data_IF_149503108002
#
_entry.id   IF_149503108002
#
_cell.length_a   1.000
_cell.length_b   1.000
_cell.length_c   1.000
_cell.angle_alpha   90.00
_cell.angle_beta   90.00
_cell.angle_gamma   90.00
#
_symmetry.space_group_name_H-M   'P 1'
#
loop_
_entity.id
_entity.type
_entity.pdbx_description
1 polymer ?
#
# COMPACT_ATOMS: atom_id res chain seq x y z
N UNK A 1 1.31 -18.76 -30.69
CA UNK A 1 0.34 -19.59 -30.73
C UNK A 1 -0.68 -19.61 -29.96
N UNK A 2 -1.00 -18.44 -28.70
CA UNK A 2 -2.13 -19.20 -27.80
C UNK A 2 -2.72 -18.03 -27.96
N UNK A 3 -3.91 -18.03 -28.56
CA UNK A 3 -5.21 -16.98 -28.21
C UNK A 3 -6.12 -17.53 -27.21
N UNK A 4 -5.72 -16.74 -25.78
CA UNK A 4 -6.95 -16.97 -25.17
C UNK A 4 -7.96 -16.73 -25.71
N UNK A 5 -9.23 -17.27 -25.35
CA UNK A 5 -10.23 -17.39 -26.17
C UNK A 5 -10.86 -15.94 -26.21
N UNK A 6 -11.28 -14.99 -26.68
CA UNK A 6 -12.42 -14.43 -26.59
C UNK A 6 -13.85 -14.80 -26.18
N UNK A 7 -13.79 -16.24 -25.90
CA UNK A 7 -15.14 -16.38 -25.88
C UNK A 7 -15.04 -16.85 -24.40
N UNK A 8 -14.03 -16.59 -23.29
CA UNK A 8 -14.26 -16.70 -22.17
C UNK A 8 -14.43 -15.20 -21.34
N UNK A 9 -13.97 -14.24 -22.36
CA UNK A 9 -14.51 -12.42 -22.23
C UNK A 9 -15.83 -12.47 -22.30
N UNK A 10 -16.24 -13.03 -23.43
CA UNK A 10 -18.22 -12.86 -23.69
C UNK A 10 -18.95 -14.25 -22.45
N UNK A 11 -18.34 -14.96 -21.95
CA UNK A 11 -19.00 -15.60 -20.83
C UNK A 11 -18.71 -14.87 -19.32
N UNK A 12 -17.88 -13.87 -19.08
CA UNK A 12 -17.67 -13.10 -18.07
C UNK A 12 -18.79 -11.82 -18.42
N UNK A 13 -19.19 -11.57 -19.94
CA UNK A 13 -20.32 -10.62 -19.98
C UNK A 13 -21.81 -10.91 -19.81
N UNK A 14 -21.64 -12.25 -20.05
CA UNK A 14 -22.98 -13.00 -19.52
C UNK A 14 -23.98 -12.80 -18.34
N UNK A 15 -22.84 -12.67 -17.01
CA UNK A 15 -23.28 -12.72 -15.93
C UNK A 15 -22.96 -11.73 -15.14
N UNK A 16 -24.21 -11.20 -15.05
CA UNK A 16 -24.02 -9.42 -14.48
C UNK A 16 -23.73 -9.45 -13.22
N UNK A 17 -23.26 -10.67 -12.26
CA UNK A 17 -22.50 -10.46 -11.06
C UNK A 17 -21.49 -10.34 -11.31
N UNK A 18 -20.60 -10.66 -12.30
CA UNK A 18 -19.36 -10.59 -12.16
C UNK A 18 -19.30 -9.15 -12.90
N UNK A 19 -19.96 -8.69 -13.79
CA UNK A 19 -19.57 -7.46 -14.75
C UNK A 19 -19.87 -6.18 -13.25
N UNK A 20 -20.93 -6.69 -12.57
CA UNK A 20 -21.21 -5.34 -11.38
C UNK A 20 -19.68 -5.56 -10.32
N UNK A 21 -18.95 -7.23 -9.91
CA UNK A 21 -18.28 -7.19 -9.31
C UNK A 21 -16.25 -6.64 -9.25
N UNK A 22 -16.48 -6.75 -10.59
CA UNK A 22 -15.21 -6.08 -11.59
C UNK A 22 -14.97 -4.69 -12.02
N UNK A 23 -16.31 -4.25 -12.04
CA UNK A 23 -16.66 -2.79 -12.01
C UNK A 23 -16.05 -2.23 -11.04
N UNK A 24 -17.05 -2.41 -9.27
CA UNK A 24 -16.18 -2.44 -8.33
C UNK A 24 -15.18 -2.09 -7.76
N UNK A 25 -13.86 -3.61 -8.32
CA UNK A 25 -12.38 -3.37 -8.05
C UNK A 25 -11.70 -2.74 -8.88
N UNK A 26 -12.38 -2.07 -10.06
CA UNK A 26 -11.71 -1.31 -10.79
C UNK A 26 -11.87 0.02 -10.66
N UNK A 27 -13.06 0.27 -9.19
CA UNK A 27 -13.04 2.00 -8.78
C UNK A 27 -12.46 1.74 -7.93
N UNK A 28 -12.08 0.64 -7.02
CA UNK A 28 -11.15 0.67 -5.89
C UNK A 28 -9.33 0.65 -6.24
N UNK A 29 -9.54 0.17 -7.35
CA UNK A 29 -7.93 0.21 -8.20
C UNK A 29 -7.46 1.88 -8.59
N UNK A 30 -8.77 2.03 -8.80
CA UNK A 30 -8.62 3.51 -9.61
C UNK A 30 -8.88 4.53 -8.19
N UNK A 31 -9.11 4.31 -7.34
CA UNK A 31 -9.20 5.14 -6.04
C UNK A 31 -7.68 5.03 -5.29
N UNK A 32 -7.28 3.57 -5.42
CA UNK A 32 -5.24 3.54 -5.21
C UNK A 32 -4.89 4.09 -6.10
N UNK A 33 -4.97 3.97 -7.54
CA UNK A 33 -3.85 4.42 -8.41
C UNK A 33 -4.17 6.07 -8.48
N UNK A 34 -5.05 6.52 -8.10
CA UNK A 34 -5.10 8.04 -7.75
C UNK A 34 -4.08 8.65 -6.54
N UNK A 35 -4.33 7.85 -5.65
CA UNK A 35 -3.31 8.22 -3.91
C UNK A 35 -2.12 7.82 -4.57
N UNK A 36 -1.45 6.83 -4.84
CA UNK A 36 -0.09 6.55 -6.18
C UNK A 36 0.55 7.52 -6.88
N UNK A 37 -0.25 8.48 -7.52
CA UNK A 37 -0.07 9.45 -8.59
C UNK A 37 -0.21 10.78 -7.44
N UNK A 38 -0.38 10.92 -6.40
CA UNK A 38 -0.46 12.02 -6.42
C UNK A 38 1.15 12.63 -5.60
N UNK A 39 1.07 14.24 -5.99
CA UNK A 39 2.53 14.53 -5.71
C UNK A 39 3.06 15.02 -5.03
N UNK A 40 4.36 14.89 -4.98
CA UNK A 40 5.32 14.37 -3.55
C UNK A 40 5.15 13.21 -3.04
N UNK A 41 5.01 12.76 -3.59
CA UNK A 41 4.59 11.03 -2.87
C UNK A 41 6.02 10.24 -2.67
N UNK A 42 6.64 9.75 -1.63
CA UNK A 42 7.69 9.37 -1.72
C UNK A 42 8.12 7.63 -1.64
N UNK A 43 8.83 7.08 -1.88
CA UNK A 43 8.41 5.41 -2.03
C UNK A 43 8.31 4.56 -0.70
N UNK A 44 8.13 5.65 0.30
CA UNK A 44 7.93 5.13 1.86
C UNK A 44 6.45 5.21 1.87
N UNK A 45 5.58 6.53 1.71
CA UNK A 45 4.20 6.70 1.55
C UNK A 45 3.62 5.95 0.47
N UNK A 46 4.39 5.20 -0.35
CA UNK A 46 3.44 4.52 -1.47
C UNK A 46 3.50 3.33 -0.73
N UNK A 47 4.58 2.74 0.12
CA UNK A 47 4.57 1.29 0.20
C UNK A 47 3.41 1.39 1.57
N UNK A 48 3.91 2.40 2.20
CA UNK A 48 2.32 2.74 3.59
C UNK A 48 0.86 2.97 2.52
N UNK A 49 1.09 3.26 1.38
CA UNK A 49 -0.40 3.52 0.61
C UNK A 49 -1.33 2.15 0.53
N UNK A 50 0.04 1.56 -0.19
CA UNK A 50 -0.61 0.08 -0.26
C UNK A 50 -0.67 -0.81 0.31
N UNK A 51 -0.26 -0.87 1.57
CA UNK A 51 -0.01 -1.85 3.32
C UNK A 51 -1.56 -1.46 3.48
N UNK A 52 -1.66 -0.37 3.64
CA UNK A 52 -2.99 -0.12 4.00
C UNK A 52 -4.41 -0.36 3.19
N UNK A 53 -4.20 -1.12 1.60
CA UNK A 53 -4.97 -1.18 0.58
C UNK A 53 -5.12 -2.44 0.84
N UNK A 54 -3.64 -3.37 1.14
CA UNK A 54 -3.69 -5.08 1.83
C UNK A 54 -4.85 -5.17 2.87
N UNK A 55 -4.51 -4.02 3.75
CA UNK A 55 -5.14 -4.42 4.88
C UNK A 55 -7.12 -3.98 4.80
N UNK A 56 -7.19 -3.01 4.06
CA UNK A 56 -8.60 -2.97 3.92
C UNK A 56 -8.96 -4.11 3.13
N UNK A 57 -8.74 -4.92 2.17
CA UNK A 57 -8.72 -5.91 1.80
C UNK A 57 -9.21 -7.19 2.63
N UNK A 58 -8.36 -7.46 3.52
CA UNK A 58 -8.66 -8.37 4.52
C UNK A 58 -9.79 -7.68 5.46
N UNK A 59 -9.75 -6.52 5.57
CA UNK A 59 -11.50 -5.94 6.16
C UNK A 59 -12.59 -6.48 5.67
N UNK A 60 -12.21 -6.15 4.21
CA UNK A 60 -13.50 -6.46 3.47
C UNK A 60 -13.75 -8.08 2.87
N UNK A 61 -12.82 -9.02 3.28
CA UNK A 61 -12.83 -10.00 3.41
C UNK A 61 -14.03 -10.52 4.56
N UNK A 62 -13.23 -10.23 5.72
CA UNK A 62 -14.62 -9.99 6.70
C UNK A 62 -15.17 -9.76 7.43
N UNK A 63 -15.82 -8.95 6.34
CA UNK A 63 -17.25 -8.44 6.40
C UNK A 63 -18.05 -8.92 5.22
N UNK A 64 -17.65 -9.38 4.45
CA UNK A 64 -18.10 -10.03 3.03
C UNK A 64 -18.65 -11.70 3.83
N UNK A 65 -18.11 -12.26 4.42
CA UNK A 65 -18.22 -13.72 5.24
C UNK A 65 -19.08 -13.50 6.32
N UNK A 66 -19.42 -12.16 6.87
CA UNK A 66 -20.54 -12.40 7.65
C UNK A 66 -21.52 -11.41 7.40
N UNK A 67 -21.53 -11.50 6.12
CA UNK A 67 -22.93 -10.96 4.92
C UNK A 67 -23.11 -9.31 4.97
N UNK A 68 -22.00 -8.81 5.35
CA UNK A 68 -21.98 -7.48 5.46
C UNK A 68 -21.78 -6.41 3.89
N UNK A 69 -21.87 -6.04 3.31
CA UNK A 69 -21.90 -5.45 1.93
C UNK A 69 -21.72 -3.72 1.86
N UNK A 70 -21.81 -3.40 3.59
CA UNK A 70 -21.85 -1.53 3.36
C UNK A 70 -20.20 -1.06 3.24
N UNK A 71 -19.37 -2.01 2.66
CA UNK A 71 -17.79 -1.40 2.00
C UNK A 71 -17.86 -1.40 0.68
N UNK A 72 -19.36 -1.51 0.31
CA UNK A 72 -19.73 -1.78 -1.27
C UNK A 72 -20.94 -1.21 -1.38
N UNK A 73 -20.91 -0.21 -1.23
CA UNK A 73 -22.02 0.88 -1.71
C UNK A 73 -23.08 0.30 -2.75
N UNK A 74 -22.48 0.00 -4.01
CA UNK A 74 -23.64 -0.23 -5.23
C UNK A 74 -23.56 -1.58 -4.88
N UNK A 75 -23.09 -2.53 -4.37
CA UNK A 75 -23.51 -3.91 -3.82
C UNK A 75 -24.39 -4.31 -3.14
N UNK A 76 -24.29 -3.49 -1.80
CA UNK A 76 -25.32 -3.21 -1.06
C UNK A 76 -26.76 -2.69 -1.79
N UNK A 77 -26.69 -1.37 -2.10
CA UNK A 77 -27.93 -1.24 -3.06
C UNK A 77 -29.04 -2.17 -3.94
N UNK A 78 -28.14 -2.89 -4.23
CA UNK A 78 -28.53 -4.14 -5.15
C UNK A 78 -28.71 -5.46 -4.24
N UNK A 79 -28.34 -5.37 -3.29
CA UNK A 79 -28.78 -6.69 -2.15
C UNK A 79 -30.07 -6.15 -1.06
N UNK A 80 -30.12 -5.02 -1.55
CA UNK A 80 -31.32 -4.01 -0.30
C UNK A 80 -33.28 -4.57 -1.42
N UNK A 81 -32.97 -5.99 -2.00
CA UNK A 81 -34.53 -6.15 -2.08
C UNK A 81 -34.74 -7.35 -2.38
N UNK A 82 -35.40 -8.48 -0.85
CA UNK A 82 -35.80 -9.92 -1.25
C UNK A 82 -34.80 -11.13 -2.50
N UNK A 83 -33.57 -10.73 -2.26
CA UNK A 83 -33.06 -12.06 -2.79
C UNK A 83 -32.84 -13.35 -2.20
N UNK A 84 -33.15 -14.35 -2.65
CA UNK A 84 -33.02 -15.87 -2.53
C UNK A 84 -31.24 -15.81 -1.75
N UNK A 85 -31.41 -16.56 -0.18
CA UNK A 85 -30.52 -17.04 0.11
C UNK A 85 -29.34 -17.92 -0.41
N UNK A 86 -29.41 -18.80 -1.61
CA UNK A 86 -28.65 -19.10 -2.41
C UNK A 86 -27.50 -18.13 -3.48
N UNK A 87 -28.53 -17.20 -3.85
CA UNK A 87 -27.86 -16.08 -4.75
C UNK A 87 -26.59 -15.34 -3.62
N UNK A 88 -27.10 -14.90 -2.74
CA UNK A 88 -26.16 -14.27 -1.22
C UNK A 88 -24.65 -14.96 -1.35
N UNK A 89 -24.89 -16.44 -1.33
CA UNK A 89 -23.79 -17.16 -0.88
C UNK A 89 -23.22 -17.53 -2.40
N UNK A 90 -23.72 -17.34 -3.17
CA UNK A 90 -22.65 -17.81 -4.61
C UNK A 90 -21.89 -16.58 -4.80
N UNK A 91 -22.71 -15.09 -4.24
CA UNK A 91 -21.63 -13.63 -4.19
C UNK A 91 -21.06 -13.37 -3.54
N UNK A 92 -20.99 -13.96 -2.03
CA UNK A 92 -20.29 -13.45 -1.88
C UNK A 92 -18.80 -14.55 -2.04
N UNK A 93 -18.77 -16.11 -2.28
CA UNK A 93 -18.29 -16.78 -3.09
C UNK A 93 -17.61 -16.16 -3.94
N UNK A 94 -17.87 -15.88 -5.07
CA UNK A 94 -17.12 -14.91 -6.12
C UNK A 94 -16.48 -13.64 -6.19
N UNK A 95 -17.21 -12.62 -4.56
CA UNK A 95 -16.30 -11.54 -4.02
C UNK A 95 -15.65 -12.05 -3.25
N UNK A 96 -15.19 -12.65 -2.66
CA UNK A 96 -14.22 -13.63 -1.52
C UNK A 96 -13.20 -14.10 -2.52
N UNK A 97 -13.51 -14.63 -3.42
CA UNK A 97 -12.23 -15.44 -4.90
C UNK A 97 -11.90 -14.22 -5.32
N UNK A 98 -12.43 -12.95 -5.93
CA UNK A 98 -11.16 -11.96 -6.40
C UNK A 98 -10.83 -11.38 -5.40
N UNK A 99 -11.42 -10.92 -3.95
CA UNK A 99 -10.70 -10.01 -3.05
C UNK A 99 -9.19 -10.97 -2.71
N UNK A 100 -9.18 -12.32 -2.53
CA UNK A 100 -7.70 -13.00 -2.37
C UNK A 100 -7.10 -13.16 -3.25
N UNK A 101 -7.73 -13.25 -4.82
CA UNK A 101 -6.82 -13.26 -5.99
C UNK A 101 -6.05 -11.05 -5.57
N UNK A 102 -6.70 -10.63 -5.52
CA UNK A 102 -6.21 -9.27 -5.42
C UNK A 102 -5.33 -9.06 -4.11
N UNK A 103 -5.39 -9.06 -3.50
CA UNK A 103 -4.29 -9.51 -2.23
C UNK A 103 -3.26 -10.30 -2.69
N UNK A 104 -3.50 -11.48 -3.14
CA UNK A 104 -2.20 -12.33 -3.34
C UNK A 104 -1.41 -11.62 -4.54
N UNK A 105 -1.71 -11.20 -5.68
CA UNK A 105 -1.14 -10.21 -6.33
C UNK A 105 -0.57 -9.05 -5.63
N UNK A 106 -1.37 -8.15 -4.98
CA UNK A 106 -0.63 -7.02 -3.86
C UNK A 106 0.71 -7.51 -3.18
N UNK A 107 0.46 -8.57 -2.27
CA UNK A 107 1.62 -8.95 -1.48
C UNK A 107 2.60 -9.58 -2.82
N UNK A 108 2.32 -10.42 -3.64
CA UNK A 108 3.54 -10.49 -5.03
C UNK A 108 4.42 -9.79 -5.41
N UNK A 109 3.57 -8.84 -5.79
CA UNK A 109 4.28 -7.45 -6.44
C UNK A 109 5.13 -6.70 -5.67
N UNK A 110 4.48 -6.46 -4.51
CA UNK A 110 4.79 -5.53 -2.80
C UNK A 110 4.82 -6.42 -1.84
N UNK A 111 5.77 -7.20 -1.83
CA UNK A 111 6.59 -7.96 -0.57
C UNK A 111 6.83 -7.30 0.77
N UNK A 112 5.76 -7.36 1.82
CA UNK A 112 5.64 -6.57 3.22
C UNK A 112 7.47 -5.94 3.64
N UNK A 113 8.43 -6.42 2.89
CA UNK A 113 9.49 -6.38 3.62
C UNK A 113 10.64 -4.83 3.36
N UNK A 114 9.67 -4.22 2.55
CA UNK A 114 9.86 -2.96 2.49
C UNK A 114 9.99 -2.00 4.04
N UNK A 115 8.67 -2.16 4.81
CA UNK A 115 8.71 -1.91 6.06
C UNK A 115 9.53 -1.77 6.88
N UNK A 116 10.26 -3.35 7.08
CA UNK A 116 11.32 -3.66 7.95
C UNK A 116 12.35 -3.55 7.86
N UNK A 117 12.84 -3.24 6.72
CA UNK A 117 14.23 -2.72 6.37
C UNK A 117 15.16 -1.77 6.95
N UNK A 118 16.03 -1.89 7.63
CA UNK A 118 16.75 -0.85 8.36
C UNK A 118 16.60 0.77 7.55
N UNK A 119 17.16 0.21 6.38
CA UNK A 119 16.49 1.90 5.68
C UNK A 119 15.11 2.63 6.16
N UNK A 120 14.19 2.15 5.80
CA UNK A 120 13.02 2.13 6.24
C UNK A 120 12.49 3.25 7.51
N UNK A 121 13.50 2.11 8.31
CA UNK A 121 13.25 2.60 10.33
C UNK A 121 13.91 3.50 10.15
N UNK A 122 15.07 3.75 9.41
CA UNK A 122 15.83 5.41 9.18
C UNK A 122 15.15 6.21 8.76
N UNK A 123 14.38 6.19 7.89
CA UNK A 123 13.71 7.30 7.47
C UNK A 123 12.78 7.89 8.63
N UNK A 124 12.20 6.83 8.79
CA UNK A 124 11.02 7.37 9.58
C UNK A 124 11.17 7.66 10.91
N UNK A 125 11.97 7.09 11.69
CA UNK A 125 12.38 7.00 12.99
C UNK A 125 13.96 7.05 13.49
N UNK A 126 14.76 7.57 12.79
CA UNK A 126 16.16 7.83 13.14
C UNK A 126 16.86 7.54 14.37
N UNK A 127 15.81 8.31 15.25
CA UNK A 127 16.53 8.35 16.55
C UNK A 127 16.30 7.06 17.82
N UNK A 128 14.79 6.53 17.32
CA UNK A 128 14.49 4.89 17.94
C UNK A 128 15.03 3.91 17.14
N UNK A 129 16.26 3.92 16.36
CA UNK A 129 16.57 2.80 15.73
C UNK A 129 18.39 2.36 16.69
N UNK A 130 17.84 1.00 16.57
CA UNK A 130 19.59 0.10 17.39
C UNK A 130 20.73 0.33 16.77
N UNK A 131 21.45 0.85 17.11
CA UNK A 131 23.01 1.10 16.29
C UNK A 131 23.34 -0.15 15.55
N UNK A 132 23.37 -1.21 16.39
CA UNK A 132 23.55 -2.53 15.46
C UNK A 132 22.56 -2.89 14.47
N UNK A 133 21.32 -2.21 13.85
CA UNK A 133 20.59 -2.58 12.59
C UNK A 133 20.94 -1.56 12.28
N UNK A 134 21.90 -0.94 11.76
CA UNK A 134 22.22 0.27 10.39
C UNK A 134 24.09 -0.66 10.22
N UNK A 135 24.49 -0.14 8.91
CA UNK A 135 25.90 -1.03 8.43
C UNK A 135 26.54 -0.30 9.51
N UNK A 136 27.67 -0.71 9.36
CA UNK A 136 28.92 -0.80 10.34
C UNK A 136 29.52 0.97 9.67
N UNK A 137 30.14 1.02 8.48
CA UNK A 137 30.43 2.11 8.16
C UNK A 137 29.77 3.31 8.45
N UNK A 138 28.32 3.14 8.71
CA UNK A 138 27.25 4.68 9.05
C UNK A 138 27.12 4.77 10.83
N UNK A 139 27.87 3.63 11.34
CA UNK A 139 27.40 3.71 13.11
C UNK A 139 27.82 5.01 13.74
N UNK A 140 28.92 5.17 13.36
CA UNK A 140 30.10 6.29 14.09
C UNK A 140 29.29 7.75 13.87
N UNK A 141 28.80 8.22 13.04
CA UNK A 141 27.75 9.20 12.35
C UNK A 141 26.39 8.99 12.70
N UNK A 142 25.82 7.92 12.95
CA UNK A 142 24.29 8.24 13.60
C UNK A 142 24.45 7.57 14.69
N UNK A 143 25.31 7.45 15.68
CA UNK A 143 25.67 7.71 16.96
C UNK A 143 25.86 9.29 17.35
N UNK A 144 26.41 10.22 16.61
CA UNK A 144 26.69 11.44 16.95
C UNK A 144 24.75 12.18 16.38
N UNK A 145 24.68 11.76 15.38
CA UNK A 145 23.56 12.30 15.10
C UNK A 145 22.15 11.93 16.12
N UNK A 146 22.05 11.17 16.56
CA UNK A 146 21.19 10.52 17.45
C UNK A 146 21.17 10.82 18.89
N UNK A 147 22.75 11.74 19.49
CA UNK A 147 22.55 11.99 20.19
C UNK A 147 22.80 13.74 20.18
N UNK A 148 22.38 14.22 18.93
CA UNK A 148 22.06 15.52 18.40
C UNK A 148 20.91 15.98 18.96
N UNK A 149 20.68 16.77 20.19
CA UNK A 149 19.35 17.87 20.58
C UNK A 149 18.38 18.30 19.33
N UNK A 150 19.29 19.31 18.82
CA UNK A 150 18.88 19.96 18.07
C UNK A 150 18.28 19.35 16.40
N UNK A 151 19.00 17.83 16.61
CA UNK A 151 18.70 17.46 14.88
C UNK A 151 16.87 16.49 15.66
N UNK A 152 16.97 15.89 17.12
CA UNK A 152 15.56 15.50 17.46
C UNK A 152 14.55 16.61 17.58
N UNK A 153 14.73 17.67 18.12
CA UNK A 153 13.43 18.63 17.86
C UNK A 153 13.63 19.04 16.60
N UNK A 154 14.57 19.58 15.59
CA UNK A 154 13.96 19.89 14.11
C UNK A 154 13.00 18.63 13.88
N UNK A 155 13.53 17.26 13.62
CA UNK A 155 12.42 16.18 13.02
C UNK A 155 11.24 15.72 14.12
N UNK A 156 10.77 16.19 15.02
CA UNK A 156 9.72 16.85 15.90
C UNK A 156 8.78 18.02 14.84
N UNK A 157 9.36 19.02 14.38
CA UNK A 157 9.07 20.62 14.20
C UNK A 157 8.84 20.32 12.60
N UNK A 158 9.82 20.19 12.10
CA UNK A 158 10.05 19.77 10.60
C UNK A 158 8.90 18.39 9.50
N UNK A 159 8.89 18.59 8.19
CA UNK A 159 8.66 17.40 7.59
C UNK A 159 9.61 16.70 7.46
N UNK A 160 9.48 15.44 7.36
CA UNK A 160 10.71 14.10 7.20
C UNK A 160 11.75 14.40 6.10
N UNK A 161 10.92 14.99 5.30
CA UNK A 161 11.55 15.04 3.62
C UNK A 161 12.79 16.50 4.08
N UNK A 162 12.07 17.65 4.37
CA UNK A 162 12.87 19.03 5.22
C UNK A 162 13.84 18.37 5.80
N UNK A 163 13.64 17.78 6.91
CA UNK A 163 14.95 17.40 7.68
C UNK A 163 16.29 16.28 7.22
N UNK A 164 15.89 15.70 6.48
CA UNK A 164 17.06 14.90 5.39
C UNK A 164 17.80 16.00 5.12
N UNK A 165 17.03 16.78 4.25
CA UNK A 165 17.82 17.34 3.27
C UNK A 165 18.20 18.66 4.07
N UNK A 166 18.13 18.96 5.00
CA UNK A 166 18.66 20.03 5.97
C UNK A 166 19.99 19.56 6.53
N UNK A 167 19.90 17.77 7.18
CA UNK A 167 20.60 17.13 7.93
C UNK A 167 21.79 16.27 6.99
N UNK A 168 22.05 16.91 5.54
CA UNK A 168 22.55 16.07 4.79
C UNK A 168 23.92 16.33 4.58
N UNK A 169 24.32 17.69 4.91
CA UNK A 169 26.08 18.24 4.78
C UNK A 169 26.26 17.64 6.29
N UNK A 170 26.10 17.96 7.30
CA UNK A 170 26.24 17.52 8.72
C UNK A 170 26.10 15.81 9.03
N UNK A 171 25.64 15.22 8.55
CA UNK A 171 25.45 13.71 8.96
C UNK A 171 25.79 13.01 7.31
N UNK A 172 26.35 13.03 6.37
CA UNK A 172 26.66 12.74 4.49
C UNK A 172 26.11 11.19 4.65
N UNK A 173 27.03 10.24 5.30
CA UNK A 173 26.97 8.78 5.19
C UNK A 173 25.38 8.51 5.55
N UNK A 174 24.73 9.09 6.66
CA UNK A 174 23.47 8.62 7.55
C UNK A 174 22.45 8.98 6.64
N UNK A 175 22.29 10.50 6.19
CA UNK A 175 21.27 10.99 5.32
C UNK A 175 21.42 10.80 3.64
N UNK A 176 22.60 9.86 3.30
CA UNK A 176 22.56 9.49 1.92
C UNK A 176 21.49 8.06 1.83
N UNK A 177 21.04 7.34 2.30
CA UNK A 177 20.17 6.68 2.22
C UNK A 177 18.65 6.94 2.53
N UNK A 178 18.14 8.06 3.54
CA UNK A 178 16.97 8.66 3.30
C UNK A 178 16.78 9.41 2.22
N UNK A 179 17.95 10.29 2.02
CA UNK A 179 17.75 11.24 0.77
C UNK A 179 17.42 10.20 -0.86
N UNK A 180 18.42 9.54 -0.86
CA UNK A 180 18.13 8.51 -1.81
C UNK A 180 16.54 7.70 -1.76
N UNK A 181 15.82 7.29 -0.97
CA UNK A 181 14.68 7.33 -0.62
C UNK A 181 14.09 8.38 -1.01
N UNK A 182 14.06 9.74 -0.80
CA UNK A 182 13.30 10.43 -1.19
C UNK A 182 13.37 10.86 -2.81
N UNK A 183 14.55 10.50 -3.37
CA UNK A 183 14.44 10.81 -4.91
C UNK A 183 13.97 9.77 -5.72
N UNK A 184 13.49 8.73 -5.07
CA UNK A 184 12.92 6.76 -5.61
C UNK A 184 11.85 7.70 -6.24
N UNK A 185 11.17 8.12 -7.69
CA UNK A 185 10.01 7.90 -7.39
C UNK A 185 9.33 6.69 -7.55
N UNK A 186 7.90 7.31 -6.75
CA UNK A 186 7.01 6.36 -6.66
C UNK A 186 5.86 5.49 -7.58
N UNK A 187 6.40 6.01 -8.69
CA UNK A 187 5.71 5.67 -10.28
C UNK A 187 6.70 6.22 -11.41
N UNK A 188 6.60 4.93 -12.48
CA UNK A 188 7.04 5.40 -13.48
C UNK A 188 5.88 5.95 -14.47
N UNK A 189 4.88 6.13 -14.39
CA UNK A 189 3.89 6.73 -15.04
C UNK A 189 4.85 8.22 -16.06
N UNK A 190 4.88 8.07 -16.93
CA UNK A 190 5.80 9.09 -17.96
C UNK A 190 4.25 9.03 -18.97
#
# INVERSE_FOLDING_TARGET
>A
LNRVPIFCLLFLFTNEKIVFSLAYLAEMLNVLNMKLQGRNLNIIQACDTINSFIEKIKLWKEKVMSGNFSSFHRLNDLLDSNEDQELLDEWKKVVLSQLSQLESEFERYFPDKFNETWESKLYRSPFNIDVATVPENIQEEFIDLRNDSTAKDCFLTESVEGFWLKYKDAYPNVAATPIRLLLQFSTTYL
#
